data_IF_816597864564
#
_entry.id   IF_816597864564
#
_cell.length_a   1.000
_cell.length_b   1.000
_cell.length_c   1.000
_cell.angle_alpha   90.00
_cell.angle_beta   90.00
_cell.angle_gamma   90.00
#
_symmetry.space_group_name_H-M   'P 1'
#
loop_
_entity.id
_entity.type
_entity.pdbx_description
1 polymer ?
#
# COMPACT_ATOMS: atom_id res chain seq x y z
N UNK A 1 -8.68 3.70 83.13
CA UNK A 1 -7.76 3.65 82.29
C UNK A 1 -8.29 3.15 80.94
N UNK A 2 -8.80 4.13 79.86
CA UNK A 2 -8.92 3.79 78.51
C UNK A 2 -7.44 3.01 78.02
N UNK A 3 -7.67 1.86 77.29
CA UNK A 3 -6.76 1.34 75.93
C UNK A 3 -7.55 1.46 74.74
N UNK A 4 -7.59 2.17 74.02
CA UNK A 4 -8.06 2.63 72.83
C UNK A 4 -7.19 1.56 71.64
N UNK A 5 -7.52 0.23 71.04
CA UNK A 5 -6.85 -0.26 70.17
C UNK A 5 -7.37 -0.16 68.82
N UNK A 6 -6.00 0.90 68.25
CA UNK A 6 -7.22 1.56 66.91
C UNK A 6 -6.67 0.08 65.67
N UNK A 7 -7.67 -0.66 65.34
CA UNK A 7 -7.82 -1.16 64.11
C UNK A 7 -7.47 -0.30 62.96
N UNK A 8 -5.94 -0.28 62.20
CA UNK A 8 -5.56 0.08 61.05
C UNK A 8 -6.14 -0.89 60.04
N UNK A 9 -7.13 -0.17 58.90
CA UNK A 9 -7.81 -1.01 58.41
C UNK A 9 -7.10 -0.57 56.82
N UNK A 10 -6.53 -2.01 56.36
CA UNK A 10 -5.70 -0.91 54.94
C UNK A 10 -6.64 -1.55 54.16
N UNK A 11 -7.34 -0.57 53.25
CA UNK A 11 -8.06 -0.45 52.28
C UNK A 11 -7.16 -0.91 50.94
N UNK A 12 -7.15 -2.16 50.44
CA UNK A 12 -6.00 -2.58 49.38
C UNK A 12 -7.26 -1.67 47.58
N UNK A 13 -7.02 -0.67 47.49
CA UNK A 13 -7.20 -0.53 46.62
C UNK A 13 -6.41 -0.84 44.82
N UNK A 14 -7.42 -1.80 44.69
CA UNK A 14 -7.52 -2.00 43.47
C UNK A 14 -7.65 -1.81 41.92
N UNK A 15 -6.61 -0.77 41.87
CA UNK A 15 -6.96 0.01 40.63
C UNK A 15 -7.21 -1.11 39.35
N UNK A 16 -8.27 -0.93 39.04
CA UNK A 16 -8.65 -1.43 37.73
C UNK A 16 -7.19 -0.71 36.49
N UNK A 17 -6.82 -1.70 36.12
CA UNK A 17 -5.63 -1.30 34.83
C UNK A 17 -6.52 -1.42 33.48
N UNK A 18 -7.01 0.46 33.76
CA UNK A 18 -7.70 0.73 32.42
C UNK A 18 -7.04 0.23 31.31
N UNK A 19 -6.85 0.03 30.63
CA UNK A 19 -6.10 -0.76 29.48
C UNK A 19 -5.21 -0.12 28.81
N UNK A 20 -4.00 -0.92 28.69
CA UNK A 20 -2.90 -0.25 28.16
C UNK A 20 -3.06 -0.14 26.44
N UNK A 21 -3.72 1.08 26.43
CA UNK A 21 -4.05 1.52 24.85
C UNK A 21 -3.33 0.42 24.02
N UNK A 22 -3.83 -0.64 23.27
CA UNK A 22 -2.64 -1.05 22.15
C UNK A 22 -1.88 -0.30 21.25
N UNK A 23 -0.96 0.12 21.96
CA UNK A 23 0.46 0.88 20.88
C UNK A 23 0.02 0.45 19.66
N UNK A 24 -0.29 1.24 18.78
CA UNK A 24 -0.71 1.14 17.44
C UNK A 24 0.87 0.08 16.57
N UNK A 25 0.49 -0.78 16.68
CA UNK A 25 1.52 -1.81 16.44
C UNK A 25 2.30 -2.07 14.83
N UNK A 26 1.18 -0.87 13.99
CA UNK A 26 0.90 -1.48 12.30
C UNK A 26 2.04 -0.05 11.59
N UNK A 27 2.18 -0.33 10.66
CA UNK A 27 2.99 0.69 9.55
C UNK A 27 1.86 1.25 8.81
N UNK A 28 0.35 0.62 8.98
CA UNK A 28 -0.67 0.92 7.49
C UNK A 28 -1.66 1.15 8.39
N UNK A 29 -2.54 2.45 7.54
CA UNK A 29 -3.81 3.18 8.49
C UNK A 29 -4.98 1.57 8.10
N UNK A 30 -4.44 1.08 7.08
CA UNK A 30 -5.68 0.09 7.19
C UNK A 30 -5.12 -1.27 7.60
N UNK A 31 -4.94 -1.93 8.92
CA UNK A 31 -4.28 -2.82 8.99
C UNK A 31 -5.75 -4.44 10.03
N UNK A 32 -5.15 -5.22 9.68
CA UNK A 32 -6.25 -6.33 10.83
C UNK A 32 -5.27 -6.62 11.67
N UNK A 33 -5.84 -8.24 12.26
CA UNK A 33 -5.23 -8.95 13.35
C UNK A 33 -3.92 -9.54 13.06
N UNK A 34 -3.64 -9.27 11.39
CA UNK A 34 -2.28 -10.12 10.96
C UNK A 34 -2.85 -11.42 10.48
N UNK A 35 -3.60 -12.06 10.32
CA UNK A 35 -4.08 -13.27 9.89
C UNK A 35 -5.06 -13.27 8.71
N UNK A 36 -4.37 -13.35 7.50
CA UNK A 36 -5.63 -13.79 6.48
C UNK A 36 -5.63 -15.09 5.97
N UNK A 37 -7.18 -15.23 5.87
CA UNK A 37 -7.82 -16.71 5.65
C UNK A 37 -8.18 -16.32 4.40
N UNK A 38 -7.53 -17.36 3.58
CA UNK A 38 -7.33 -17.48 2.17
C UNK A 38 -7.28 -18.96 1.67
N UNK A 39 -8.13 -19.39 0.85
CA UNK A 39 -8.29 -20.71 -0.08
C UNK A 39 -8.40 -21.95 1.11
N UNK A 40 -9.19 -21.42 2.39
CA UNK A 40 -9.25 -22.21 3.39
C UNK A 40 -7.93 -22.45 3.92
N UNK A 41 -7.00 -22.05 4.20
CA UNK A 41 -5.85 -21.78 4.96
C UNK A 41 -5.82 -20.13 5.71
N UNK A 42 -5.88 -20.53 7.16
CA UNK A 42 -5.27 -18.84 7.90
C UNK A 42 -4.04 -18.86 8.35
N UNK A 43 -3.61 -17.67 7.39
CA UNK A 43 -2.08 -17.29 7.35
C UNK A 43 -1.70 -16.44 8.31
N UNK A 44 -0.92 -16.87 9.56
CA UNK A 44 -0.10 -15.54 10.05
C UNK A 44 0.66 -14.49 9.58
N UNK A 45 0.97 -13.48 8.63
CA UNK A 45 1.37 -12.93 8.22
C UNK A 45 2.12 -11.83 8.87
N UNK A 46 1.54 -11.13 10.15
CA UNK A 46 1.95 -10.32 10.91
C UNK A 46 1.83 -10.46 12.40
N UNK A 47 2.53 -9.99 13.41
CA UNK A 47 2.51 -10.44 14.80
C UNK A 47 2.93 -9.02 15.24
N UNK A 48 2.31 -8.57 15.77
CA UNK A 48 2.56 -6.84 16.22
C UNK A 48 3.00 -6.06 15.29
N UNK A 49 4.59 -5.35 15.22
CA UNK A 49 4.86 -4.47 14.69
C UNK A 49 5.95 -5.78 12.99
N UNK A 50 6.15 -6.83 13.02
CA UNK A 50 6.69 -7.56 12.72
C UNK A 50 6.32 -8.52 11.50
N UNK A 51 6.15 -8.73 10.41
CA UNK A 51 5.98 -9.53 9.27
C UNK A 51 6.53 -11.00 9.25
N UNK A 52 5.59 -12.03 9.40
CA UNK A 52 6.33 -13.21 9.50
C UNK A 52 6.57 -13.79 7.97
N UNK A 53 7.33 -13.83 7.97
CA UNK A 53 8.26 -14.19 6.35
C UNK A 53 7.80 -15.78 5.80
N UNK A 54 7.12 -16.61 6.52
CA UNK A 54 6.80 -17.77 6.36
C UNK A 54 5.45 -17.36 5.99
N UNK A 55 4.40 -16.57 6.20
CA UNK A 55 3.00 -16.20 6.15
C UNK A 55 3.24 -15.50 5.09
N UNK A 56 3.87 -14.78 4.77
CA UNK A 56 4.20 -13.60 3.46
C UNK A 56 4.94 -14.61 2.35
N UNK A 57 5.72 -15.64 2.21
CA UNK A 57 5.95 -16.78 1.30
C UNK A 57 5.01 -17.21 0.88
N UNK A 58 3.93 -18.08 2.04
CA UNK A 58 2.92 -19.04 1.93
C UNK A 58 2.11 -18.07 1.08
N UNK A 59 1.16 -16.83 1.32
CA UNK A 59 0.37 -15.75 1.07
C UNK A 59 0.86 -15.39 -0.65
N UNK A 60 2.44 -14.81 -1.26
CA UNK A 60 2.71 -14.68 -2.38
C UNK A 60 2.53 -16.28 -3.74
N UNK A 61 3.09 -17.20 -2.70
CA UNK A 61 2.09 -18.34 -3.71
C UNK A 61 1.02 -18.54 -3.65
N UNK A 62 0.19 -18.40 -3.16
CA UNK A 62 -1.27 -18.25 -2.95
C UNK A 62 -1.47 -17.73 -4.48
N UNK A 63 -1.22 -16.40 -4.53
CA UNK A 63 -1.54 -15.20 -5.27
C UNK A 63 -0.65 -15.46 -6.62
N UNK A 64 0.42 -16.39 -6.59
CA UNK A 64 0.87 -16.80 -8.10
C UNK A 64 2.01 -15.68 -8.33
N UNK A 65 1.94 -15.30 -7.38
CA UNK A 65 3.44 -14.28 -7.18
C UNK A 65 4.84 -14.81 -6.70
N UNK A 66 5.93 -14.45 -6.79
CA UNK A 66 7.11 -14.84 -6.36
C UNK A 66 8.18 -14.42 -4.92
N UNK A 67 8.06 -14.90 -4.35
CA UNK A 67 8.73 -14.38 -3.11
C UNK A 67 10.28 -14.27 -3.41
N UNK A 68 11.06 -15.36 -3.86
CA UNK A 68 12.24 -14.94 -3.93
C UNK A 68 13.13 -13.93 -5.30
N UNK A 69 12.09 -12.96 -5.82
CA UNK A 69 11.69 -12.12 -6.80
C UNK A 69 11.25 -10.80 -6.20
N UNK A 70 12.15 -10.01 -5.71
CA UNK A 70 11.59 -8.88 -4.97
C UNK A 70 10.47 -7.97 -6.10
N UNK A 71 10.61 -7.81 -7.03
CA UNK A 71 9.58 -7.49 -8.07
C UNK A 71 8.31 -8.18 -8.25
N UNK A 72 8.43 -8.85 -8.22
CA UNK A 72 7.22 -9.89 -8.46
C UNK A 72 6.14 -10.34 -7.06
N UNK A 73 6.89 -9.93 -6.09
CA UNK A 73 6.51 -10.12 -4.43
C UNK A 73 4.62 -9.03 -4.62
N UNK A 74 3.99 -9.42 -3.77
CA UNK A 74 2.71 -8.67 -3.02
C UNK A 74 3.25 -8.02 -2.81
N UNK A 75 2.26 -7.10 -3.23
CA UNK A 75 2.83 -5.57 -1.83
C UNK A 75 2.00 -5.80 -0.99
N UNK A 76 2.63 -5.55 0.18
CA UNK A 76 2.38 -5.64 1.67
C UNK A 76 1.12 -4.75 2.23
N UNK A 77 0.89 -3.38 1.60
CA UNK A 77 -0.36 -2.59 2.02
C UNK A 77 -1.51 -3.50 1.29
N UNK A 78 -1.74 -4.32 0.15
CA UNK A 78 -2.94 -5.32 -0.41
C UNK A 78 -2.81 -6.31 0.28
N UNK A 79 -1.92 -7.03 0.99
CA UNK A 79 -2.05 -8.28 2.34
C UNK A 79 -2.93 -7.11 3.28
N UNK A 80 -2.10 -6.05 3.83
CA UNK A 80 -2.90 -5.67 5.03
C UNK A 80 -4.34 -4.65 5.31
N UNK A 81 -4.77 -4.43 3.63
CA UNK A 81 -6.01 -4.00 3.10
C UNK A 81 -7.31 -4.74 3.17
N UNK A 82 -6.50 -6.81 2.21
CA UNK A 82 -7.33 -7.58 2.69
C UNK A 82 -7.66 -8.33 4.20
N UNK A 83 -6.70 -8.28 5.16
CA UNK A 83 -6.91 -8.34 6.38
C UNK A 83 -8.07 -7.49 6.74
N UNK A 84 -7.24 -6.14 6.82
CA UNK A 84 -8.67 -5.37 7.61
C UNK A 84 -10.10 -5.45 6.62
N UNK A 85 -10.10 -5.57 5.63
CA UNK A 85 -11.80 -6.11 5.47
C UNK A 85 -12.17 -7.27 5.40
N UNK A 86 -11.75 -8.39 5.85
CA UNK A 86 -12.01 -9.61 6.33
C UNK A 86 -12.32 -9.20 8.02
N UNK A 87 -11.70 -9.10 8.27
CA UNK A 87 -11.72 -8.67 9.85
C UNK A 87 -12.97 -7.56 9.67
N UNK A 88 -13.26 -6.57 9.24
CA UNK A 88 -14.30 -5.83 9.25
C UNK A 88 -15.54 -6.34 9.06
N UNK A 89 -15.84 -7.31 8.18
CA UNK A 89 -16.75 -7.60 7.31
C UNK A 89 -16.87 -9.35 7.99
N UNK A 90 -16.09 -9.28 8.90
CA UNK A 90 -16.63 -10.78 9.28
C UNK A 90 -16.50 -12.14 8.25
N UNK A 91 -15.80 -11.64 7.13
CA UNK A 91 -15.66 -12.67 6.16
C UNK A 91 -14.96 -13.51 6.49
N UNK A 92 -15.59 -15.49 5.84
CA UNK A 92 -14.56 -16.40 5.75
C UNK A 92 -13.84 -16.30 5.11
N UNK A 93 -13.37 -17.39 4.41
CA UNK A 93 -12.17 -17.46 3.53
C UNK A 93 -12.06 -17.06 2.10
N UNK A 94 -11.43 -15.89 2.02
CA UNK A 94 -10.89 -15.56 0.54
C UNK A 94 -11.31 -16.91 -0.91
N UNK A 95 -11.58 -16.80 -1.58
CA UNK A 95 -11.05 -17.40 -2.84
C UNK A 95 -10.89 -16.62 -3.83
N UNK A 96 -9.60 -17.09 -4.46
CA UNK A 96 -8.95 -16.82 -5.63
C UNK A 96 -9.37 -17.09 -6.70
N UNK A 97 -9.85 -15.71 -7.65
CA UNK A 97 -10.25 -15.97 -8.87
C UNK A 97 -8.48 -15.62 -10.16
N UNK A 98 -8.20 -14.44 -9.29
CA UNK A 98 -6.58 -14.00 -10.30
C UNK A 98 -6.13 -13.32 -9.03
N UNK A 99 -4.52 -13.85 -9.31
CA UNK A 99 -3.57 -12.62 -8.04
C UNK A 99 -2.99 -12.10 -9.06
N UNK A 100 -1.65 -12.54 -8.64
CA UNK A 100 -0.34 -11.33 -9.25
C UNK A 100 -0.63 -12.33 -10.76
N UNK A 101 -0.11 -11.16 -11.83
CA UNK A 101 -0.02 -11.66 -13.22
C UNK A 101 1.42 -11.37 -13.63
N UNK A 102 2.48 -11.87 -13.99
CA UNK A 102 3.35 -11.98 -14.44
C UNK A 102 3.48 -10.59 -16.08
N UNK A 103 4.53 -9.78 -16.51
CA UNK A 103 4.01 -9.36 -17.90
C UNK A 103 3.69 -9.96 -18.87
N UNK A 104 4.11 -10.87 -19.08
CA UNK A 104 3.78 -12.13 -20.03
C UNK A 104 2.87 -12.88 -20.06
N UNK A 105 2.10 -13.00 -19.01
CA UNK A 105 0.74 -13.02 -18.74
C UNK A 105 -0.23 -12.52 -19.28
N UNK A 106 -0.07 -11.38 -18.72
CA UNK A 106 -0.90 -10.16 -18.85
C UNK A 106 -1.19 -9.89 -20.45
N UNK A 107 0.69 -9.69 -21.14
CA UNK A 107 0.08 -9.28 -22.21
C UNK A 107 -0.16 -10.45 -22.98
N UNK A 108 0.09 -12.00 -22.83
CA UNK A 108 -1.06 -13.29 -23.12
C UNK A 108 -2.64 -12.66 -23.04
N UNK A 109 -3.09 -12.59 -22.38
CA UNK A 109 -4.52 -11.78 -21.81
C UNK A 109 -4.70 -11.20 -23.01
N UNK A 110 -4.06 -10.21 -22.56
CA UNK A 110 -4.81 -8.70 -23.70
C UNK A 110 -4.75 -9.10 -25.14
N UNK A 111 -3.81 -10.35 -25.68
CA UNK A 111 -3.40 -11.10 -27.13
C UNK A 111 -5.07 -11.85 -27.50
N UNK A 112 -5.38 -13.09 -26.32
CA UNK A 112 -6.41 -13.46 -26.56
C UNK A 112 -7.68 -12.81 -26.54
N UNK A 113 -7.92 -11.20 -26.18
CA UNK A 113 -8.66 -10.28 -26.36
C UNK A 113 -9.69 -10.25 -24.92
N UNK A 114 -8.64 -10.43 -23.78
CA UNK A 114 -9.24 -10.24 -22.40
C UNK A 114 -9.23 -9.45 -22.01
N UNK A 115 -10.19 -8.73 -21.68
CA UNK A 115 -9.60 -7.36 -20.70
C UNK A 115 -9.08 -7.03 -19.36
N UNK A 116 -7.69 -7.24 -19.58
CA UNK A 116 -6.63 -6.59 -19.00
C UNK A 116 -5.69 -5.59 -19.67
N UNK A 117 -5.79 -4.32 -18.29
CA UNK A 117 -5.00 -3.19 -18.55
C UNK A 117 -3.52 -3.45 -18.69
N UNK A 118 -2.65 -2.18 -19.38
CA UNK A 118 -1.55 -2.42 -20.13
C UNK A 118 -0.27 -2.53 -18.22
N UNK A 119 -0.66 -1.67 -17.66
CA UNK A 119 -0.32 -1.26 -16.44
C UNK A 119 -1.35 -1.52 -15.46
N UNK A 120 -1.54 -2.91 -15.69
CA UNK A 120 -2.55 -3.38 -13.95
C UNK A 120 -1.97 -3.80 -13.19
N UNK A 121 -2.86 -3.22 -11.95
CA UNK A 121 -2.01 -3.58 -10.30
C UNK A 121 -1.91 -5.18 -10.32
N UNK A 122 -2.16 -6.13 -11.13
CA UNK A 122 -2.26 -7.18 -10.54
C UNK A 122 -0.38 -7.54 -10.98
N UNK A 123 -0.23 -6.84 -12.00
CA UNK A 123 1.26 -7.10 -12.45
C UNK A 123 2.32 -6.08 -11.13
N UNK A 124 1.82 -5.25 -10.58
CA UNK A 124 2.45 -4.81 -9.55
C UNK A 124 2.41 -5.80 -8.10
N UNK A 125 1.94 -6.34 -7.68
CA UNK A 125 1.37 -7.46 -6.77
C UNK A 125 0.55 -6.93 -6.15
N UNK A 126 -0.55 -6.02 -6.81
CA UNK A 126 -1.31 -5.12 -5.77
C UNK A 126 -2.67 -5.07 -5.97
N UNK A 127 -3.05 -6.42 -6.57
CA UNK A 127 -4.61 -6.38 -6.95
C UNK A 127 -4.86 -7.97 -7.15
N UNK A 128 -6.20 -8.12 -6.77
CA UNK A 128 -6.79 -9.51 -6.44
C UNK A 128 -8.42 -9.81 -7.24
N UNK A 129 -8.19 -10.52 -8.12
CA UNK A 129 -9.56 -10.68 -8.18
C UNK A 129 -10.51 -12.04 -7.37
N UNK A 130 -11.06 -11.93 -6.53
CA UNK A 130 -11.47 -12.37 -4.95
C UNK A 130 -13.08 -12.66 -4.25
N UNK A 131 -13.39 -13.58 -4.32
CA UNK A 131 -14.48 -13.61 -3.61
C UNK A 131 -14.44 -13.71 -1.78
N UNK A 132 -15.28 -12.79 -0.66
CA UNK A 132 -15.35 -13.50 0.26
C UNK A 132 -16.45 -14.17 0.89
N UNK A 133 -15.79 -15.76 1.37
CA UNK A 133 -16.78 -16.52 1.69
C UNK A 133 -17.96 -16.03 2.63
N UNK A 134 -19.15 -15.50 2.91
CA UNK A 134 -20.30 -15.33 3.62
C UNK A 134 -20.46 -13.91 3.54
N UNK A 135 -20.05 -12.93 2.69
CA UNK A 135 -19.90 -11.92 2.73
C UNK A 135 -20.02 -11.15 1.17
N UNK A 136 -21.46 -11.01 0.40
CA UNK A 136 -21.81 -10.36 -0.74
C UNK A 136 -20.36 -9.32 -1.38
N UNK A 137 -20.46 -9.57 -2.74
CA UNK A 137 -19.57 -9.00 -3.18
C UNK A 137 -20.03 -7.36 -3.24
N UNK A 138 -21.13 -6.84 -3.27
CA UNK A 138 -22.17 -5.38 -3.42
C UNK A 138 -21.27 -5.06 -2.17
N UNK A 139 -21.56 -5.64 -0.28
CA UNK A 139 -21.40 -5.36 0.45
C UNK A 139 -19.62 -4.84 0.63
N UNK A 140 -18.91 -6.03 0.07
CA UNK A 140 -17.51 -5.29 -0.04
C UNK A 140 -17.34 -4.34 -0.77
N UNK A 141 -17.88 -4.18 -1.79
CA UNK A 141 -17.68 -2.74 -2.69
C UNK A 141 -18.32 -1.38 -1.94
N UNK A 142 -19.19 -1.49 -1.39
CA UNK A 142 -19.99 -0.39 -0.07
C UNK A 142 -18.99 -0.29 0.58
N UNK A 143 -18.36 -0.85 1.40
CA UNK A 143 -17.16 -0.92 2.16
C UNK A 143 -16.06 -0.51 2.01
N UNK A 144 -15.40 -0.72 1.08
CA UNK A 144 -14.49 -0.32 0.26
C UNK A 144 -14.33 1.05 -0.35
N UNK A 145 -15.56 1.14 -0.80
CA UNK A 145 -15.99 2.23 -1.55
C UNK A 145 -15.89 3.81 -0.52
N UNK A 146 -16.27 3.38 0.87
CA UNK A 146 -16.21 4.50 1.93
C UNK A 146 -15.42 4.60 2.42
N UNK A 147 -14.42 3.68 2.26
CA UNK A 147 -13.00 3.78 2.95
C UNK A 147 -12.02 4.85 2.55
N UNK A 148 -12.69 5.15 0.72
CA UNK A 148 -11.65 5.67 0.01
C UNK A 148 -10.48 5.67 -0.31
N UNK A 149 -10.04 4.74 -0.20
CA UNK A 149 -8.63 4.32 -0.13
C UNK A 149 -8.02 3.75 -1.39
N UNK A 150 -9.14 2.53 -2.00
CA UNK A 150 -8.40 1.68 -3.40
C UNK A 150 -9.24 1.76 -3.97
N UNK A 151 -8.90 0.95 -5.08
CA UNK A 151 -9.68 0.45 -6.69
C UNK A 151 -10.76 -0.68 -5.99
N UNK A 152 -11.48 -0.53 -6.47
CA UNK A 152 -12.53 -1.52 -6.12
C UNK A 152 -13.60 -1.38 -7.43
N UNK A 153 -13.87 -2.90 -7.85
CA UNK A 153 -14.60 -3.14 -9.17
C UNK A 153 -15.46 -4.17 -8.68
N UNK A 154 -17.02 -4.19 -9.03
CA UNK A 154 -17.95 -4.71 -9.09
C UNK A 154 -18.86 -5.35 -10.50
N UNK A 155 -18.28 -7.41 -10.26
CA UNK A 155 -18.53 -7.65 -11.61
C UNK A 155 -19.96 -8.41 -11.06
N UNK A 156 -21.16 -8.37 -11.49
CA UNK A 156 -22.58 -8.73 -11.46
C UNK A 156 -22.31 -10.44 -10.80
N UNK A 157 -21.17 -11.13 -10.76
CA UNK A 157 -20.84 -12.58 -10.36
C UNK A 157 -20.48 -11.93 -9.03
N UNK A 158 -20.53 -13.14 -8.50
CA UNK A 158 -19.60 -13.43 -6.37
C UNK A 158 -18.34 -13.25 -6.33
N UNK A 159 -17.50 -12.55 -7.50
CA UNK A 159 -16.49 -12.08 -7.14
C UNK A 159 -16.31 -10.13 -7.43
N UNK A 160 -15.14 -9.99 -6.49
CA UNK A 160 -14.94 -8.48 -6.48
C UNK A 160 -13.59 -8.75 -7.04
N UNK A 161 -12.97 -7.03 -7.80
CA UNK A 161 -11.73 -6.93 -7.53
C UNK A 161 -11.32 -5.66 -6.78
N UNK A 162 -10.17 -6.55 -6.20
CA UNK A 162 -9.66 -4.94 -5.53
C UNK A 162 -8.20 -4.40 -5.66
N UNK A 163 -7.87 -3.22 -5.48
CA UNK A 163 -6.36 -2.96 -5.44
C UNK A 163 -5.71 -2.54 -5.03
N UNK A 164 -4.72 -1.48 -4.60
CA UNK A 164 -4.18 -0.92 -3.21
C UNK A 164 -3.53 0.89 -4.36
N UNK A 165 -4.16 1.12 -5.60
CA UNK A 165 -3.88 2.23 -6.01
C UNK A 165 -4.88 3.16 -6.13
N UNK A 166 -4.73 4.26 -6.48
CA UNK A 166 -5.87 5.54 -6.62
C UNK A 166 -7.51 5.09 -6.33
N UNK A 167 -7.95 5.94 -5.46
CA UNK A 167 -9.29 5.43 -5.01
C UNK A 167 -10.37 5.60 -6.30
N UNK A 168 -11.15 4.53 -6.66
CA UNK A 168 -11.90 4.24 -7.87
C UNK A 168 -12.73 3.27 -8.18
N UNK A 169 -14.28 3.37 -8.43
CA UNK A 169 -15.33 2.37 -8.34
C UNK A 169 -15.72 1.73 -9.71
N UNK A 170 -15.84 0.86 -9.95
CA UNK A 170 -16.50 0.59 -11.30
C UNK A 170 -17.48 -0.88 -11.31
N UNK A 171 -17.97 -0.63 -12.07
CA UNK A 171 -18.57 -1.76 -12.32
C UNK A 171 -18.27 -2.50 -13.75
N UNK A 172 -19.08 -3.85 -14.22
CA UNK A 172 -19.07 -4.54 -15.62
C UNK A 172 -19.41 -2.86 -16.63
N UNK A 173 -19.97 -2.17 -16.68
CA UNK A 173 -20.69 -1.76 -17.62
C UNK A 173 -19.37 -0.34 -17.42
N UNK A 174 -19.00 -0.03 -16.54
CA UNK A 174 -17.64 1.02 -16.25
C UNK A 174 -16.55 0.66 -16.51
N UNK A 175 -16.28 -0.66 -16.31
CA UNK A 175 -14.92 -1.34 -16.53
C UNK A 175 -14.26 -0.67 -17.59
N UNK A 176 -13.67 0.50 -17.72
CA UNK A 176 -13.14 1.00 -18.77
C UNK A 176 -11.52 0.10 -19.13
N UNK A 177 -11.79 -1.00 -18.94
CA UNK A 177 -11.00 -2.00 -19.44
C UNK A 177 -10.06 -1.76 -21.29
N UNK A 178 -11.40 -1.91 -21.67
CA UNK A 178 -11.06 -1.79 -23.16
C UNK A 178 -10.77 -0.37 -24.28
N UNK A 179 -10.55 0.83 -23.02
CA UNK A 179 -10.12 1.94 -23.06
C UNK A 179 -8.73 2.43 -22.70
N UNK A 180 -8.15 2.31 -24.18
CA UNK A 180 -6.45 1.93 -24.23
C UNK A 180 -5.48 3.32 -23.44
N UNK A 181 -6.10 3.87 -22.33
CA UNK A 181 -5.94 4.85 -21.78
C UNK A 181 -4.60 5.31 -21.47
N UNK A 182 -3.92 4.04 -19.84
CA UNK A 182 -2.66 4.17 -19.70
C UNK A 182 -1.80 3.85 -20.88
N UNK A 183 -1.54 4.17 -21.82
CA UNK A 183 -0.35 3.94 -22.74
C UNK A 183 0.59 4.79 -22.25
N UNK A 184 1.29 5.30 -22.85
CA UNK A 184 2.40 6.43 -22.54
C UNK A 184 2.13 7.03 -21.48
N UNK A 185 3.06 6.44 -20.26
CA UNK A 185 3.20 6.64 -18.66
C UNK A 185 1.96 7.78 -18.51
N UNK A 186 0.68 7.44 -18.41
CA UNK A 186 -0.37 8.46 -18.47
C UNK A 186 -0.60 8.27 -16.84
N UNK A 187 -0.71 7.79 -16.41
CA UNK A 187 -1.23 6.77 -14.80
C UNK A 187 -0.35 6.59 -13.70
N UNK A 188 1.11 6.55 -13.86
CA UNK A 188 2.05 6.57 -12.94
C UNK A 188 1.55 6.96 -11.33
N UNK A 189 1.69 5.90 -10.74
CA UNK A 189 1.76 6.45 -9.46
C UNK A 189 3.18 6.54 -8.48
N UNK A 190 3.16 7.38 -7.48
CA UNK A 190 4.06 7.05 -6.58
C UNK A 190 3.61 6.54 -5.20
N UNK A 191 4.21 5.55 -4.47
CA UNK A 191 3.62 4.97 -3.67
C UNK A 191 4.37 4.81 -2.58
N UNK A 192 4.42 5.26 -1.23
CA UNK A 192 5.63 5.28 -0.29
C UNK A 192 5.32 3.63 0.34
N UNK A 193 6.17 2.58 0.83
CA UNK A 193 5.82 1.64 0.98
C UNK A 193 5.31 1.15 2.59
N UNK A 194 4.99 2.02 3.63
CA UNK A 194 4.41 2.37 4.74
C UNK A 194 3.27 3.57 4.54
N UNK A 195 2.12 3.58 5.46
CA UNK A 195 1.04 4.68 5.48
C UNK A 195 1.85 5.47 6.74
N UNK A 196 2.46 5.55 6.98
CA UNK A 196 3.61 5.45 8.91
C UNK A 196 4.99 5.35 9.04
N UNK A 197 5.20 6.85 9.16
CA UNK A 197 6.41 6.40 9.63
C UNK A 197 7.29 7.91 10.83
N UNK A 198 8.48 7.00 11.17
CA UNK A 198 9.45 8.48 12.32
C UNK A 198 10.10 9.29 11.35
N UNK A 199 10.10 10.87 12.31
CA UNK A 199 11.11 11.38 11.33
C UNK A 199 12.62 10.99 11.29
N UNK A 200 13.40 11.54 10.98
CA UNK A 200 14.53 10.85 10.46
C UNK A 200 14.69 9.59 9.30
N UNK A 201 13.57 8.91 9.32
CA UNK A 201 13.28 7.55 9.03
C UNK A 201 13.54 7.82 7.40
N UNK A 202 13.75 6.78 6.66
CA UNK A 202 13.99 6.44 5.55
C UNK A 202 12.77 5.89 4.53
N UNK A 203 12.09 6.75 3.69
CA UNK A 203 10.52 6.80 3.01
C UNK A 203 11.43 5.89 1.68
N UNK A 204 11.14 4.58 1.26
CA UNK A 204 11.10 3.83 -0.42
C UNK A 204 9.55 4.13 -0.38
N UNK A 205 10.01 4.93 -1.73
CA UNK A 205 9.19 5.37 -3.16
C UNK A 205 9.17 3.99 -4.14
N UNK A 206 7.80 3.51 -4.55
CA UNK A 206 7.68 2.54 -5.40
C UNK A 206 7.04 3.50 -7.04
N UNK A 207 7.70 3.58 -8.02
CA UNK A 207 6.68 4.28 -8.68
C UNK A 207 6.28 2.57 -9.71
N UNK A 208 5.34 3.25 -9.78
CA UNK A 208 4.01 1.80 -10.58
C UNK A 208 3.38 2.18 -11.66
N UNK A 209 2.79 0.96 -12.29
CA UNK A 209 1.48 1.47 -13.25
C UNK A 209 2.33 2.22 -14.68
N UNK A 210 3.94 2.06 -14.63
CA UNK A 210 5.20 3.13 -15.72
C UNK A 210 4.64 1.41 -16.72
N UNK A 211 4.41 2.33 -18.00
CA UNK A 211 3.98 1.51 -19.01
C UNK A 211 5.49 1.03 -20.28
N UNK A 212 5.75 2.42 -20.22
CA UNK A 212 7.31 2.94 -20.93
C UNK A 212 8.50 3.49 -20.14
N UNK A 213 9.83 2.50 -20.86
CA UNK A 213 11.07 3.01 -20.00
C UNK A 213 12.10 3.88 -21.29
N UNK A 214 12.96 4.48 -21.35
CA UNK A 214 13.40 4.97 -19.83
C UNK A 214 12.24 6.14 -19.23
N UNK A 215 12.68 6.25 -18.06
CA UNK A 215 12.09 7.42 -17.62
C UNK A 215 13.01 8.58 -16.94
N UNK A 216 12.92 9.40 -16.62
CA UNK A 216 13.96 10.72 -15.98
C UNK A 216 12.78 10.79 -14.83
N UNK A 217 13.37 11.19 -13.42
CA UNK A 217 13.57 11.23 -12.26
C UNK A 217 14.13 12.56 -11.62
N UNK A 218 13.54 13.50 -11.09
CA UNK A 218 14.77 14.56 -10.52
C UNK A 218 15.86 13.91 -9.16
N UNK A 219 16.66 14.16 -9.00
CA UNK A 219 17.67 13.45 -7.67
C UNK A 219 17.28 13.86 -6.33
N UNK A 220 16.00 15.62 -6.35
CA UNK A 220 15.86 15.38 -5.14
C UNK A 220 13.63 16.10 -5.61
N UNK A 221 13.45 15.29 -4.19
CA UNK A 221 12.00 15.81 -4.55
C UNK A 221 11.35 16.50 -3.38
N UNK A 222 10.22 16.98 -3.11
CA UNK A 222 9.51 17.93 -2.31
C UNK A 222 8.73 16.94 -1.63
N UNK A 223 9.02 17.27 -0.27
CA UNK A 223 7.74 16.72 1.22
C UNK A 223 7.19 18.21 1.24
N UNK A 224 6.05 18.15 0.84
CA UNK A 224 4.56 18.78 1.32
C UNK A 224 4.30 18.64 2.33
N UNK A 225 3.78 19.23 3.61
CA UNK A 225 2.83 18.89 4.54
C UNK A 225 1.72 19.28 4.33
N UNK A 226 0.53 18.48 4.83
CA UNK A 226 -0.64 18.56 4.00
C UNK A 226 -2.19 19.66 5.37
N UNK A 227 -1.03 19.81 6.18
CA UNK A 227 -1.95 20.73 7.24
C UNK A 227 -1.64 22.38 6.72
N UNK A 228 -1.50 22.48 5.59
CA UNK A 228 -0.90 24.14 4.86
C UNK A 228 0.04 25.06 5.90
N UNK A 229 0.55 24.27 7.08
CA UNK A 229 1.09 25.45 7.91
C UNK A 229 2.63 25.48 7.78
N UNK A 230 3.15 24.59 6.66
CA UNK A 230 4.91 24.68 6.66
C UNK A 230 5.15 24.90 4.68
N UNK A 231 6.01 25.21 4.85
CA UNK A 231 6.70 25.26 2.99
C UNK A 231 7.27 24.14 3.26
N UNK A 232 7.17 23.72 1.51
CA UNK A 232 7.77 22.29 1.23
C UNK A 232 9.45 22.25 1.48
N UNK A 233 9.79 21.14 1.66
CA UNK A 233 11.27 21.14 1.85
C UNK A 233 11.89 19.97 1.03
N UNK A 234 12.68 20.44 0.65
CA UNK A 234 13.70 19.36 -1.04
C UNK A 234 14.41 18.46 -0.34
N UNK A 235 14.02 17.41 -1.05
CA UNK A 235 14.75 15.87 0.40
C UNK A 235 15.47 15.63 -1.11
N UNK A 236 17.18 15.04 -1.13
CA UNK A 236 17.96 14.21 -1.67
C UNK A 236 17.03 12.92 -1.80
N UNK A 237 17.05 12.58 -3.12
CA UNK A 237 17.18 10.91 -3.14
C UNK A 237 18.42 10.42 -2.48
N UNK A 238 18.27 9.37 -2.13
CA UNK A 238 19.29 8.26 -1.83
C UNK A 238 20.06 7.62 -2.95
N UNK A 239 20.93 8.18 -3.10
CA UNK A 239 21.49 6.96 -4.25
C UNK A 239 22.89 6.25 -4.20
N UNK A 240 22.75 5.18 -4.61
CA UNK A 240 23.98 4.35 -4.43
C UNK A 240 25.27 4.66 -5.80
N UNK A 241 25.21 5.77 -6.33
CA UNK A 241 26.45 6.48 -7.55
C UNK A 241 25.46 7.29 -8.22
N UNK A 242 26.56 8.72 -7.80
CA UNK A 242 26.45 9.75 -8.98
C UNK A 242 25.17 10.63 -8.82
N UNK A 243 24.88 11.32 -7.93
CA UNK A 243 23.68 12.29 -8.39
C UNK A 243 24.33 13.45 -8.59
N UNK A 244 25.31 13.91 -9.33
CA UNK A 244 25.36 15.24 -9.28
C UNK A 244 25.03 15.96 -10.79
N UNK A 245 24.27 14.82 -11.71
CA UNK A 245 23.66 15.01 -12.88
C UNK A 245 21.91 15.86 -12.77
N UNK A 246 21.29 15.83 -11.41
CA UNK A 246 19.86 16.21 -11.40
C UNK A 246 19.35 15.73 -11.49
N UNK A 247 19.05 14.84 -12.73
CA UNK A 247 17.93 13.50 -13.69
C UNK A 247 18.67 12.28 -13.38
N UNK A 248 18.25 11.27 -12.62
CA UNK A 248 18.69 9.83 -12.35
C UNK A 248 17.37 9.36 -13.58
N UNK A 249 18.00 8.43 -14.54
CA UNK A 249 17.47 7.45 -15.43
C UNK A 249 16.96 6.54 -15.15
N UNK A 250 15.62 5.92 -14.91
CA UNK A 250 15.06 4.60 -14.51
C UNK A 250 15.07 3.97 -15.99
N UNK A 251 15.65 3.02 -16.48
CA UNK A 251 15.90 1.96 -17.52
C UNK A 251 14.26 0.64 -17.42
N UNK A 252 14.17 0.39 -16.27
CA UNK A 252 13.49 -0.81 -15.80
C UNK A 252 12.74 -0.42 -14.86
N UNK A 253 11.67 -1.44 -14.39
CA UNK A 253 10.56 -1.89 -13.74
C UNK A 253 11.30 -2.25 -12.32
N UNK A 254 12.40 -2.94 -12.45
CA UNK A 254 12.85 -3.13 -10.95
C UNK A 254 13.45 -2.09 -10.59
N UNK A 255 14.56 -1.15 -11.15
CA UNK A 255 14.83 0.36 -10.94
C UNK A 255 13.84 1.08 -9.86
N UNK A 256 12.63 1.22 -11.02
CA UNK A 256 11.61 2.15 -10.67
C UNK A 256 10.99 1.59 -9.47
N UNK A 257 11.18 0.53 -9.14
CA UNK A 257 10.63 0.03 -7.20
C UNK A 257 11.52 0.18 -6.56
N UNK A 258 12.37 0.14 -6.64
CA UNK A 258 14.08 -0.22 -5.73
C UNK A 258 15.12 1.26 -5.36
N UNK A 259 15.17 2.08 -6.76
CA UNK A 259 16.11 3.18 -6.76
C UNK A 259 15.69 4.51 -5.59
N UNK A 260 13.96 4.74 -5.72
CA UNK A 260 13.77 6.06 -5.36
C UNK A 260 13.68 5.82 -3.36
N UNK A 261 14.28 6.03 -2.81
CA UNK A 261 14.14 6.25 -1.61
C UNK A 261 14.92 7.72 -1.11
N UNK A 262 14.05 8.30 0.21
CA UNK A 262 14.82 9.55 0.82
C UNK A 262 14.66 9.73 2.23
N UNK A 263 15.14 9.85 2.72
CA UNK A 263 15.25 10.44 4.46
C UNK A 263 14.46 11.28 4.56
N UNK A 264 13.59 11.44 6.07
CA UNK A 264 12.81 12.69 6.57
C UNK A 264 13.86 13.51 7.54
N UNK A 265 14.08 14.07 7.54
CA UNK A 265 14.74 15.20 8.54
C UNK A 265 14.00 15.14 9.95
N UNK A 266 15.38 14.55 10.85
CA UNK A 266 14.88 14.18 12.44
C UNK A 266 14.29 15.05 12.83
N UNK A 267 14.28 16.01 12.71
CA UNK A 267 13.05 17.30 13.02
C UNK A 267 11.97 17.72 12.68
N UNK A 268 11.11 16.72 11.51
CA UNK A 268 10.26 16.96 10.83
C UNK A 268 8.91 16.76 11.81
N UNK A 269 7.99 17.37 11.82
CA UNK A 269 7.07 17.50 12.88
C UNK A 269 6.29 16.10 12.68
N UNK A 270 5.47 16.32 13.33
CA UNK A 270 4.34 15.23 12.98
C UNK A 270 2.89 15.59 12.21
N UNK A 271 2.24 14.85 10.87
CA UNK A 271 1.44 15.34 10.99
C UNK A 271 1.11 14.38 9.19
N UNK A 272 -0.13 14.80 8.38
CA UNK A 272 -0.11 14.07 7.29
C UNK A 272 0.85 15.01 6.31
N UNK A 273 1.83 14.31 5.42
CA UNK A 273 2.48 14.58 3.96
C UNK A 273 2.05 13.93 3.34
N UNK A 274 2.55 14.47 2.26
CA UNK A 274 3.36 13.86 0.51
C UNK A 274 4.30 14.24 -0.27
N UNK A 275 5.07 13.21 -0.68
CA UNK A 275 5.92 13.77 -1.34
C UNK A 275 5.51 13.87 -3.12
N UNK A 276 6.41 14.80 -3.68
CA UNK A 276 6.03 15.34 -5.27
C UNK A 276 7.55 15.62 -5.85
N UNK A 277 7.19 15.02 -6.65
CA UNK A 277 7.93 14.74 -7.63
C UNK A 277 7.98 15.28 -9.09
N UNK A 278 8.29 16.56 -9.91
CA UNK A 278 8.03 16.59 -11.10
C UNK A 278 9.71 16.11 -12.33
N UNK A 279 8.75 15.42 -13.24
CA UNK A 279 10.49 14.51 -14.11
C UNK A 279 10.87 15.23 -15.00
N UNK A 280 12.52 15.01 -14.60
CA UNK A 280 13.22 15.71 -15.47
C UNK A 280 13.73 15.37 -16.80
N UNK A 281 13.23 14.19 -17.33
CA UNK A 281 13.12 13.63 -18.98
C UNK A 281 11.79 12.94 -19.06
N UNK A 282 11.08 13.15 -19.57
CA UNK A 282 9.67 12.54 -20.42
C UNK A 282 9.81 12.05 -21.82
N UNK A 283 11.43 12.12 -22.45
CA UNK A 283 11.55 11.05 -23.27
C UNK A 283 10.24 10.79 -24.48
N UNK A 284 9.61 12.21 -24.89
CA UNK A 284 8.15 12.44 -26.09
C UNK A 284 7.50 11.59 -25.76
N UNK A 285 7.24 11.21 -24.34
CA UNK A 285 5.66 10.58 -23.64
C UNK A 285 4.60 12.14 -23.39
N UNK A 286 3.97 12.20 -24.39
CA UNK A 286 3.08 13.34 -24.34
C UNK A 286 1.93 13.24 -23.14
N UNK A 287 1.52 12.05 -23.15
CA UNK A 287 0.65 11.83 -22.31
C UNK A 287 1.19 11.62 -20.54
N UNK A 288 2.32 11.30 -20.16
CA UNK A 288 2.95 11.56 -18.84
C UNK A 288 2.76 12.43 -18.32
N UNK A 289 2.39 12.57 -17.23
CA UNK A 289 2.56 13.79 -16.12
C UNK A 289 4.03 14.49 -15.96
N UNK A 290 3.55 15.84 -15.89
CA UNK A 290 4.70 16.35 -15.54
C UNK A 290 5.67 16.77 -14.06
N UNK A 291 4.12 16.21 -13.80
CA UNK A 291 4.74 16.18 -11.75
C UNK A 291 3.34 15.03 -11.16
N UNK A 292 4.17 14.24 -10.41
CA UNK A 292 3.06 13.32 -9.52
C UNK A 292 2.92 13.59 -8.12
N UNK A 293 2.42 13.32 -7.33
CA UNK A 293 1.82 13.35 -6.42
C UNK A 293 2.15 11.72 -5.49
N UNK A 294 2.88 11.47 -4.25
CA UNK A 294 2.89 10.54 -3.63
C UNK A 294 1.30 10.07 -3.12
N UNK A 295 0.91 8.71 -2.79
CA UNK A 295 -0.03 8.48 -1.78
C UNK A 295 0.46 9.67 -0.51
N UNK A 296 -0.53 9.92 0.31
CA UNK A 296 -0.33 10.21 1.51
C UNK A 296 0.08 9.81 2.65
N UNK A 297 0.59 9.99 3.70
CA UNK A 297 1.79 8.87 4.50
C UNK A 297 1.55 10.47 5.97
N UNK A 298 1.51 9.07 7.33
CA UNK A 298 1.59 10.33 8.51
C UNK A 298 3.21 9.94 9.18
N UNK A 299 3.47 11.29 9.60
CA UNK A 299 4.71 11.11 10.59
C UNK A 299 4.16 10.91 11.82
N UNK A 300 5.01 10.21 12.27
CA UNK A 300 4.27 9.83 14.18
C UNK A 300 5.11 9.86 14.99
N UNK A 301 5.48 10.57 16.39
CA UNK A 301 6.69 10.31 17.48
C UNK A 301 6.99 8.72 17.29
N UNK A 302 5.86 8.06 17.43
CA UNK A 302 5.60 6.89 18.23
C UNK A 302 4.85 5.82 17.05
N UNK A 303 5.41 6.30 15.87
CA UNK A 303 5.13 5.01 14.84
C UNK A 303 5.95 3.89 15.23
N UNK A 304 5.59 2.47 15.05
CA UNK A 304 6.21 1.01 15.64
C UNK A 304 7.47 0.90 14.38
#
# INVERSE_FOLDING_TARGET
MLRHIFFLALILMIFPNLGAEAADTTRFLLSGDGVLTIRGESLRFREGSHYNEAGLKRLNQIFGANWSAPAERLDLRFIEVLDYIQDHLKGGSYALKSGYRSPRLNQGLRAQGKLAAQSSMHIEGAAGDLLLAGVDSSSVFDFVKSLDCCGIGYYHSRHFHLDTGPSRYWDEKTSKTEDSTPQRNEKIIMQPAFDIYRPGESVELKLMRITEYPIGIPTRISLVSLDGRRQPETLPLLSDSGADAGCLTLHSYLEARNRVKVSLPKNTAPGPYELRMKFCNRYDYEKMPEEIASRRFEIRKDAP
#
